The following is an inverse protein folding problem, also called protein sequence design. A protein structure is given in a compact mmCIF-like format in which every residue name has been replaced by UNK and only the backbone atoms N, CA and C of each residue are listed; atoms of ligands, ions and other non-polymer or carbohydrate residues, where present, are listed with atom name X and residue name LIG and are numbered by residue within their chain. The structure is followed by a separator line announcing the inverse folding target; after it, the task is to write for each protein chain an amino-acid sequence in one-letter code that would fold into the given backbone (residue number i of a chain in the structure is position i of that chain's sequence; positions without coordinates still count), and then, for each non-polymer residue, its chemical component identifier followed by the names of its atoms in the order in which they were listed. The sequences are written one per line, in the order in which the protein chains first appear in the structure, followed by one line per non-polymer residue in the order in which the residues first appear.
data_IF_462085601923
#
_entry.id   IF_462085601923
#
_cell.length_a   1.000
_cell.length_b   1.000
_cell.length_c   1.000
_cell.angle_alpha   90.00
_cell.angle_beta   90.00
_cell.angle_gamma   90.00
#
_symmetry.space_group_name_H-M   'P 1'
#
loop_
_entity.id
_entity.type
_entity.pdbx_description
1 polymer ?
#
# COMPACT_ATOMS: atom_id res chain seq x y z
N UNK A 1 47.71 -10.35 2.70
CA UNK A 1 46.63 -9.20 3.10
C UNK A 1 45.77 -8.56 2.22
N UNK A 2 46.62 -8.10 1.27
CA UNK A 2 45.14 -8.09 0.51
C UNK A 2 44.51 -8.82 -0.54
N UNK A 3 44.83 -9.85 -0.55
CA UNK A 3 43.55 -10.98 -0.75
C UNK A 3 42.31 -10.97 0.10
N UNK A 4 42.77 -11.24 1.42
CA UNK A 4 41.50 -10.78 2.53
C UNK A 4 40.58 -10.33 2.11
N UNK A 5 40.97 -9.54 1.90
CA UNK A 5 40.19 -7.57 2.04
C UNK A 5 39.15 -7.88 0.48
N UNK A 6 40.02 -7.99 -0.57
CA UNK A 6 39.42 -8.49 -1.69
C UNK A 6 38.52 -9.22 -1.19
N UNK A 7 38.38 -10.64 -0.84
CA UNK A 7 37.68 -11.58 -0.44
C UNK A 7 36.33 -11.01 0.41
N UNK A 8 36.46 -10.61 1.08
CA UNK A 8 35.67 -9.96 2.56
C UNK A 8 34.82 -8.80 1.08
N UNK A 9 35.25 -8.10 0.53
CA UNK A 9 34.60 -6.99 -0.13
C UNK A 9 33.35 -7.97 -1.32
N UNK A 10 34.06 -9.11 -2.11
CA UNK A 10 33.26 -9.60 -3.22
C UNK A 10 32.20 -10.49 -2.30
N UNK A 11 32.52 -10.84 -1.14
CA UNK A 11 31.47 -12.00 -0.14
C UNK A 11 30.26 -10.56 0.10
N UNK A 12 30.73 -9.09 0.69
CA UNK A 12 29.56 -8.46 1.01
C UNK A 12 29.08 -7.84 -0.28
N UNK A 13 29.48 -7.86 -1.17
CA UNK A 13 28.93 -7.41 -2.76
C UNK A 13 27.62 -8.27 -3.50
N UNK A 14 28.43 -9.62 -3.01
CA UNK A 14 27.14 -11.27 -3.74
C UNK A 14 26.26 -11.15 -2.09
N UNK A 15 26.57 -10.85 -1.13
CA UNK A 15 25.40 -10.69 0.19
C UNK A 15 24.22 -9.57 0.02
N UNK A 16 24.94 -8.23 -0.37
CA UNK A 16 24.04 -7.24 -0.70
C UNK A 16 23.10 -7.79 -1.91
N UNK A 17 23.56 -8.28 -3.16
CA UNK A 17 23.06 -8.50 -4.59
C UNK A 17 22.00 -9.69 -4.12
N UNK A 18 22.34 -10.64 -3.52
CA UNK A 18 21.44 -11.80 -3.22
C UNK A 18 20.06 -11.38 -2.12
N UNK A 19 20.45 -10.22 -1.38
CA UNK A 19 19.53 -9.41 -0.57
C UNK A 19 18.15 -8.38 -1.23
N UNK A 20 19.05 -7.92 -2.57
CA UNK A 20 18.29 -7.34 -3.62
C UNK A 20 17.32 -7.65 -4.48
N UNK A 21 17.71 -9.50 -4.68
CA UNK A 21 17.04 -10.25 -5.32
C UNK A 21 15.74 -10.81 -4.70
N UNK A 22 16.09 -11.20 -3.62
CA UNK A 22 15.28 -12.09 -2.12
C UNK A 22 13.85 -10.45 -2.23
N UNK A 23 14.64 -9.49 -1.98
CA UNK A 23 13.81 -8.16 -1.86
C UNK A 23 12.43 -8.24 -3.13
N UNK A 24 13.30 -8.35 -4.27
CA UNK A 24 12.10 -8.24 -5.76
C UNK A 24 11.92 -9.54 -5.54
N UNK A 25 12.00 -10.47 -5.26
CA UNK A 25 11.01 -11.92 -5.49
C UNK A 25 9.67 -11.94 -4.36
N UNK A 26 9.65 -10.78 -3.68
CA UNK A 26 8.30 -10.91 -2.76
C UNK A 26 7.22 -10.97 -3.83
N UNK A 27 6.26 -11.60 -3.36
CA UNK A 27 4.67 -11.77 -4.18
C UNK A 27 4.23 -11.10 -4.12
N UNK A 28 3.40 -10.54 -5.71
CA UNK A 28 2.83 -9.34 -6.44
C UNK A 28 1.82 -9.18 -5.33
N UNK A 29 1.59 -10.44 -4.72
CA UNK A 29 -0.20 -9.75 -3.56
C UNK A 29 0.46 -8.77 -2.82
N UNK A 30 1.42 -8.99 -1.97
CA UNK A 30 1.84 -8.57 -0.60
C UNK A 30 2.58 -7.12 -1.35
N UNK A 31 3.00 -7.06 -2.37
CA UNK A 31 3.98 -5.65 -3.18
C UNK A 31 3.00 -4.52 -3.05
N UNK A 32 1.11 -5.32 -3.71
CA UNK A 32 0.45 -4.39 -4.46
C UNK A 32 -0.11 -3.73 -2.93
N UNK A 33 -0.23 -4.84 -2.06
CA UNK A 33 -0.97 -4.33 -0.44
C UNK A 33 0.01 -3.24 -0.10
N UNK A 34 1.78 -3.44 0.05
CA UNK A 34 2.28 -2.44 0.24
C UNK A 34 2.24 -1.65 -0.26
N UNK A 35 2.36 -1.60 -1.71
CA UNK A 35 2.09 0.08 -2.13
C UNK A 35 0.88 0.84 -2.12
N UNK A 36 -0.39 0.38 -1.82
CA UNK A 36 -1.81 0.75 -1.54
C UNK A 36 -1.73 1.47 -0.38
N UNK A 37 -0.80 1.00 0.39
CA UNK A 37 -0.44 1.21 2.24
C UNK A 37 0.32 2.75 2.44
N UNK A 38 1.19 2.49 1.15
CA UNK A 38 2.03 3.93 1.10
C UNK A 38 1.58 4.77 0.24
N UNK A 39 0.76 4.69 -0.57
CA UNK A 39 -0.10 5.89 -1.37
C UNK A 39 -1.33 6.07 -0.52
N UNK A 40 -1.99 5.56 -0.10
CA UNK A 40 -2.60 5.75 1.36
C UNK A 40 -2.58 6.82 2.62
N UNK A 41 -1.20 6.46 2.43
CA UNK A 41 -0.34 7.25 3.65
C UNK A 41 0.30 8.44 3.11
N UNK A 42 1.12 8.95 2.01
CA UNK A 42 0.86 9.99 1.03
C UNK A 42 -0.19 10.46 1.07
N UNK A 43 -1.26 10.44 0.65
CA UNK A 43 -2.62 10.98 0.83
C UNK A 43 -2.86 11.78 2.36
N UNK A 44 -2.40 10.73 3.32
CA UNK A 44 -2.75 11.37 4.60
C UNK A 44 -1.88 12.15 4.82
N UNK A 45 -0.17 12.17 4.85
CA UNK A 45 0.11 12.84 5.00
C UNK A 45 0.13 14.36 4.65
N UNK A 46 -0.69 14.89 3.48
CA UNK A 46 -1.23 16.27 3.66
C UNK A 46 -2.36 16.28 3.87
N UNK A 47 -2.68 15.82 4.26
CA UNK A 47 -4.22 15.67 4.97
C UNK A 47 -5.84 15.79 3.83
N UNK A 48 -5.52 15.34 2.83
CA UNK A 48 -6.06 15.27 1.45
C UNK A 48 -7.11 14.04 2.01
N UNK A 49 -6.67 12.65 2.19
CA UNK A 49 -7.41 11.70 2.36
C UNK A 49 -8.27 12.04 3.68
N UNK A 50 -7.80 12.80 4.58
CA UNK A 50 -9.04 12.71 6.07
C UNK A 50 -9.91 13.62 5.48
N UNK A 51 -9.78 14.44 4.94
CA UNK A 51 -10.82 15.05 4.14
C UNK A 51 -12.00 14.85 3.32
N UNK A 52 -11.56 14.06 2.35
CA UNK A 52 -12.00 12.93 1.30
C UNK A 52 -12.83 11.87 2.49
N UNK A 53 -12.32 11.32 3.45
CA UNK A 53 -12.93 10.27 4.30
C UNK A 53 -13.99 10.86 5.13
N UNK A 54 -13.77 12.18 5.39
CA UNK A 54 -15.02 13.10 6.60
C UNK A 54 -16.05 13.63 5.49
N UNK A 55 -15.88 13.76 3.90
CA UNK A 55 -16.73 14.09 3.22
C UNK A 55 -17.19 12.79 2.44
N UNK A 56 -16.89 11.33 2.69
CA UNK A 56 -17.56 10.23 2.35
C UNK A 56 -17.28 10.40 0.78
N UNK A 57 -16.12 10.71 0.40
CA UNK A 57 -16.01 10.86 -1.14
C UNK A 57 -15.19 9.86 -1.79
N UNK A 58 -15.54 8.98 -1.63
CA UNK A 58 -14.77 7.34 -2.25
C UNK A 58 -14.40 7.70 -3.64
N UNK A 59 -15.12 8.22 -4.59
CA UNK A 59 -14.73 7.90 -5.80
C UNK A 59 -13.53 8.81 -5.72
N UNK A 60 -13.35 10.09 -5.43
CA UNK A 60 -11.98 10.93 -5.53
C UNK A 60 -10.83 9.70 -5.10
N UNK A 61 -11.39 9.41 -3.94
CA UNK A 61 -9.67 8.35 -3.49
C UNK A 61 -9.71 7.51 -4.23
N UNK A 62 -10.85 6.76 -4.93
CA UNK A 62 -10.32 5.59 -5.92
C UNK A 62 -9.51 6.42 -7.03
N UNK A 63 -10.10 7.39 -7.86
CA UNK A 63 -9.54 7.89 -8.83
C UNK A 63 -8.04 8.57 -8.44
N UNK A 64 -7.93 8.93 -7.43
CA UNK A 64 -6.05 9.37 -7.12
C UNK A 64 -5.75 8.17 -6.74
N UNK A 65 -5.95 6.57 -5.82
CA UNK A 65 -5.08 5.12 -5.96
C UNK A 65 -5.13 4.88 -7.46
N UNK A 66 -6.12 5.53 -8.71
CA UNK A 66 -5.56 4.98 -9.96
C UNK A 66 -4.60 5.77 -10.45
N UNK A 67 -4.37 6.73 -10.04
CA UNK A 67 -3.07 7.46 -10.18
C UNK A 67 -1.90 6.89 -9.73
N UNK A 68 -1.87 6.67 -8.71
CA UNK A 68 -1.03 6.51 -8.25
C UNK A 68 -0.49 5.42 -8.14
N UNK A 69 -0.85 4.09 -8.45
CA UNK A 69 -1.01 2.84 -8.65
C UNK A 69 -0.77 1.64 -9.70
N UNK A 70 -0.81 0.85 -10.18
CA UNK A 70 -0.69 -0.05 -11.35
C UNK A 70 -1.71 0.08 -11.87
N UNK A 71 -2.34 0.29 -13.43
CA UNK A 71 -3.38 0.11 -13.93
C UNK A 71 -4.12 -1.08 -14.21
N UNK A 72 -3.08 -1.90 -13.81
CA UNK A 72 -3.78 -3.67 -14.08
C UNK A 72 -4.71 -3.80 -12.85
N UNK A 73 -5.06 -3.11 -12.10
CA UNK A 73 -5.67 -3.06 -11.11
C UNK A 73 -6.69 -2.02 -10.92
N UNK A 74 -8.04 -2.41 -10.66
CA UNK A 74 -9.05 -1.65 -9.92
C UNK A 74 -9.28 -1.76 -8.47
N UNK A 75 -9.50 -0.50 -7.76
CA UNK A 75 -9.65 -0.37 -6.62
C UNK A 75 -11.02 0.66 -6.12
N UNK A 76 -11.28 -0.40 -5.34
CA UNK A 76 -12.79 -0.06 -4.66
C UNK A 76 -12.59 0.14 -3.10
N UNK A 77 -12.88 1.23 -3.01
CA UNK A 77 -12.89 2.02 -1.91
C UNK A 77 -14.65 2.06 -0.74
N UNK A 78 -14.40 1.66 0.49
CA UNK A 78 -15.35 1.73 1.87
C UNK A 78 -15.15 2.33 2.83
N UNK A 79 -16.04 2.90 3.43
CA UNK A 79 -15.71 3.94 4.34
C UNK A 79 -16.17 3.47 5.54
N UNK A 80 -15.79 2.54 6.40
CA UNK A 80 -16.74 1.81 7.58
C UNK A 80 -17.38 1.11 7.26
N UNK A 81 -17.36 0.15 6.06
CA UNK A 81 -18.42 -0.77 5.96
C UNK A 81 -17.11 -2.30 5.27
N UNK A 82 -18.01 -2.61 4.54
CA UNK A 82 -17.25 -4.44 3.52
C UNK A 82 -18.21 -4.59 2.66
N UNK A 83 -17.28 -4.59 1.83
CA UNK A 83 -17.91 -4.77 0.15
C UNK A 83 -18.03 -6.18 0.10
N UNK A 84 -19.01 -6.75 -0.70
CA UNK A 84 -19.32 -8.52 -0.88
C UNK A 84 -18.79 -8.21 -2.14
N UNK A 85 -18.27 -8.70 -2.69
CA UNK A 85 -17.44 -8.95 -4.16
C UNK A 85 -16.98 -10.45 -4.66
N UNK A 86 -17.74 -10.71 -5.42
CA UNK A 86 -18.16 -12.10 -6.50
C UNK A 86 -16.82 -12.60 -7.19
N UNK A 87 -15.61 -11.72 -7.24
CA UNK A 87 -14.08 -11.94 -7.85
C UNK A 87 -13.52 -12.67 -7.09
N UNK A 88 -12.77 -13.62 -7.58
CA UNK A 88 -11.94 -14.82 -7.08
C UNK A 88 -10.66 -14.21 -6.37
N UNK A 89 -10.19 -13.23 -7.33
CA UNK A 89 -8.44 -12.33 -6.81
C UNK A 89 -8.88 -11.01 -6.33
N UNK A 90 -9.47 -10.91 -5.14
CA UNK A 90 -9.76 -9.86 -4.24
C UNK A 90 -8.65 -9.55 -3.41
N UNK A 91 -7.68 -8.66 -3.35
CA UNK A 91 -7.10 -7.93 -2.11
C UNK A 91 -7.48 -7.13 -1.49
N UNK A 92 -7.19 -7.17 -0.04
CA UNK A 92 -8.04 -5.57 0.77
C UNK A 92 -7.19 -5.09 1.87
N UNK A 93 -7.01 -4.01 2.04
CA UNK A 93 -6.09 -3.66 2.57
C UNK A 93 -6.83 -2.49 3.70
N UNK A 94 -6.72 -2.69 4.91
CA UNK A 94 -6.97 -1.57 5.66
C UNK A 94 -6.58 -0.83 5.97
N UNK A 95 -7.14 0.72 6.59
CA UNK A 95 -6.22 1.99 6.71
C UNK A 95 -7.45 2.73 7.80
N UNK A 96 -6.52 3.09 8.74
CA UNK A 96 -7.12 3.45 10.09
C UNK A 96 -6.45 4.68 10.25
N UNK A 97 -7.86 6.03 9.99
CA UNK A 97 -7.91 7.70 10.13
C UNK A 97 -8.61 7.93 11.89
N UNK A 98 -8.03 8.43 12.93
CA UNK A 98 -8.18 8.76 13.98
C UNK A 98 -8.89 10.15 13.81
N UNK A 99 -10.01 10.34 14.18
CA UNK A 99 -10.86 11.63 14.13
C UNK A 99 -9.97 12.74 15.07
N UNK A 100 -10.80 13.94 15.08
CA UNK A 100 -10.38 15.44 15.59
C UNK A 100 -10.27 15.15 17.21
N UNK A 101 -9.97 15.68 18.04
CA UNK A 101 -10.24 15.82 19.37
C UNK A 101 -10.91 15.98 20.20
N UNK A 102 -12.37 16.30 19.13
CA UNK A 102 -13.18 16.61 19.65
C UNK A 102 -14.30 15.57 19.96
N UNK A 103 -14.03 14.32 18.17
CA UNK A 103 -14.80 12.98 18.53
C UNK A 103 -13.99 12.11 18.10
N UNK A 104 -13.77 11.48 19.46
CA UNK A 104 -12.94 10.10 19.88
C UNK A 104 -13.41 9.06 18.95
N UNK A 105 -13.35 8.80 17.48
CA UNK A 105 -13.71 7.83 16.61
C UNK A 105 -11.99 7.64 15.98
N UNK A 106 -12.18 6.25 15.42
CA UNK A 106 -11.96 5.95 14.06
C UNK A 106 -12.49 5.93 12.47
N UNK A 107 -11.72 5.91 11.61
CA UNK A 107 -12.62 5.96 10.04
C UNK A 107 -11.65 4.31 9.70
N UNK A 108 -12.42 3.29 9.36
CA UNK A 108 -11.79 2.29 8.65
C UNK A 108 -12.46 2.30 7.22
N UNK A 109 -10.80 2.61 6.57
CA UNK A 109 -11.04 3.05 5.07
C UNK A 109 -10.87 1.79 4.40
N UNK A 110 -11.26 0.92 3.94
CA UNK A 110 -10.81 -0.51 3.11
C UNK A 110 -11.07 -0.12 1.57
N UNK A 111 -9.77 -0.76 1.13
CA UNK A 111 -9.83 -0.79 0.20
C UNK A 111 -9.55 -1.87 -0.70
N UNK A 112 -10.44 -2.30 -1.44
CA UNK A 112 -10.35 -3.84 -2.17
C UNK A 112 -10.05 -3.62 -3.56
N UNK A 113 -8.45 -4.19 -3.65
CA UNK A 113 -7.59 -4.14 -5.17
C UNK A 113 -7.85 -5.51 -5.84
N UNK A 114 -8.71 -5.19 -7.22
CA UNK A 114 -9.42 -6.30 -7.94
C UNK A 114 -8.67 -6.36 -9.08
N UNK A 115 -8.06 -7.49 -9.21
CA UNK A 115 -6.90 -7.73 -10.57
C UNK A 115 -8.31 -7.52 -11.96
N UNK A 116 -7.96 -6.87 -12.96
CA UNK A 116 -8.05 -6.40 -13.88
C UNK A 116 -8.42 -7.69 -15.18
#
# INVERSE_FOLDING_TARGET
MKYTIEVLLSMLCIFSFLSILTFFNVPNEERIKIQTIYALKALDYNNELRNLVFNNDTKTIEKKLKELLPINYEYKVCINCFLILEKKEIYSVSYFISTNFTNVGFYQVNVYIIKS
#
